data_IF_141569740719
#
_entry.id   IF_141569740719
#
_cell.length_a   1.000
_cell.length_b   1.000
_cell.length_c   1.000
_cell.angle_alpha   90.00
_cell.angle_beta   90.00
_cell.angle_gamma   90.00
#
_symmetry.space_group_name_H-M   'P 1'
#
loop_
_entity.id
_entity.type
_entity.pdbx_description
1 polymer ?
#
# COMPACT_ATOMS: atom_id res chain seq x y z
N UNK A 1 -1.10 -3.61 -27.80
CA UNK A 1 -0.25 -4.08 -26.68
C UNK A 1 -0.95 -4.76 -25.49
N UNK A 2 0.01 -5.33 -24.60
CA UNK A 2 -0.89 -5.16 -23.10
C UNK A 2 -0.18 -5.37 -22.28
N UNK A 3 -0.71 -4.95 -21.15
CA UNK A 3 0.07 -4.24 -19.64
C UNK A 3 -0.45 -4.41 -18.37
N UNK A 4 0.29 -5.67 -18.56
CA UNK A 4 0.13 -6.14 -16.78
C UNK A 4 0.50 -5.93 -15.64
N UNK A 5 0.19 -5.11 -14.71
CA UNK A 5 0.37 -5.07 -13.63
C UNK A 5 -0.62 -5.88 -12.56
N UNK A 6 0.62 -6.27 -11.83
CA UNK A 6 0.35 -7.21 -10.22
C UNK A 6 0.76 -6.44 -8.99
N UNK A 7 0.09 -6.51 -7.85
CA UNK A 7 0.29 -6.02 -6.60
C UNK A 7 0.43 -7.30 -5.99
N UNK A 8 1.03 -7.60 -4.78
CA UNK A 8 0.76 -8.43 -3.63
C UNK A 8 1.62 -7.58 -2.45
N UNK A 9 0.40 -7.11 -1.25
CA UNK A 9 0.90 -6.41 0.13
C UNK A 9 0.30 -7.49 1.03
N UNK A 10 1.40 -7.63 1.80
CA UNK A 10 1.22 -8.35 2.94
C UNK A 10 1.69 -7.80 4.28
N UNK A 11 0.93 -7.28 5.35
CA UNK A 11 1.04 -6.92 6.22
C UNK A 11 0.54 -6.96 7.47
N UNK A 12 1.26 -7.27 8.86
CA UNK A 12 1.34 -8.21 9.89
C UNK A 12 2.12 -6.78 11.30
N UNK A 13 1.53 -6.73 12.35
CA UNK A 13 1.46 -6.07 13.12
C UNK A 13 0.96 -6.70 14.51
N UNK A 14 1.94 -6.73 15.62
CA UNK A 14 1.69 -7.08 16.53
C UNK A 14 2.48 -6.72 17.95
N UNK A 15 1.32 -5.82 18.43
CA UNK A 15 1.84 -4.84 19.64
C UNK A 15 0.97 -5.62 20.89
N UNK A 16 1.40 -5.19 22.02
CA UNK A 16 1.40 -5.32 23.28
C UNK A 16 1.30 -3.80 24.46
N UNK A 17 0.23 -4.31 25.34
CA UNK A 17 -0.08 -3.28 26.28
C UNK A 17 -0.02 -3.91 27.42
N UNK A 18 0.33 -3.56 28.87
CA UNK A 18 0.73 -4.29 29.98
C UNK A 18 0.30 -3.22 30.82
N UNK A 19 -0.49 -3.26 31.83
CA UNK A 19 -1.09 -2.04 32.96
C UNK A 19 -0.85 -2.88 34.14
N UNK A 20 -0.70 -2.61 35.53
CA UNK A 20 -0.72 -3.57 36.87
C UNK A 20 -0.54 -2.60 37.64
N UNK A 21 -1.59 -2.37 39.14
CA UNK A 21 -1.99 -1.42 39.49
C UNK A 21 -2.38 -1.99 41.19
N UNK A 22 -1.75 -1.60 41.90
CA UNK A 22 -2.70 -1.94 43.33
C UNK A 22 -3.10 -0.76 44.04
N UNK A 23 -4.09 -1.35 44.61
CA UNK A 23 -5.38 -0.47 45.28
C UNK A 23 -4.74 0.44 46.70
N UNK A 24 -4.04 1.07 47.02
CA UNK A 24 -4.23 1.09 48.84
C UNK A 24 -5.44 1.62 49.29
N UNK A 25 -5.55 1.45 50.50
CA UNK A 25 -7.07 2.11 51.60
C UNK A 25 -6.78 3.29 51.64
N UNK A 26 -5.96 4.40 50.85
CA UNK A 26 -5.59 6.05 50.64
C UNK A 26 -5.91 6.16 49.70
N UNK A 27 -5.92 5.25 48.33
CA UNK A 27 -5.84 5.95 46.87
C UNK A 27 -5.30 4.61 46.34
N UNK A 28 -5.36 4.55 44.75
CA UNK A 28 -5.12 4.12 43.96
C UNK A 28 -3.30 4.09 43.93
N UNK A 29 -2.23 3.56 43.81
CA UNK A 29 -0.95 3.83 43.00
C UNK A 29 -0.78 2.96 41.96
N UNK A 30 -0.65 3.87 40.93
CA UNK A 30 -0.14 3.22 39.43
C UNK A 30 1.12 3.75 39.68
N UNK A 31 2.07 2.57 39.07
CA UNK A 31 3.37 2.58 38.61
C UNK A 31 3.85 3.02 37.35
N UNK A 32 4.24 4.48 36.29
CA UNK A 32 4.38 4.43 35.57
C UNK A 32 3.41 4.84 34.14
N UNK A 33 3.76 5.59 33.46
CA UNK A 33 3.28 5.85 32.14
C UNK A 33 1.80 6.53 32.24
N UNK A 34 1.95 6.91 30.58
CA UNK A 34 0.85 8.00 29.93
C UNK A 34 -0.40 7.26 30.42
N UNK A 35 -1.92 8.24 30.56
CA UNK A 35 -3.16 7.39 30.63
C UNK A 35 -3.92 6.90 29.39
N UNK A 36 -3.18 6.93 28.55
CA UNK A 36 -4.17 6.52 27.68
C UNK A 36 -4.67 4.84 27.60
N UNK A 37 -6.05 5.11 28.30
CA UNK A 37 -7.36 4.13 28.66
C UNK A 37 -7.20 2.59 27.65
N UNK A 38 -6.95 1.56 28.55
CA UNK A 38 -7.51 0.44 28.05
C UNK A 38 -8.91 0.89 28.05
N UNK A 39 -9.44 1.13 26.75
CA UNK A 39 -10.73 1.30 26.50
C UNK A 39 -11.44 -0.17 26.23
N UNK A 40 -11.51 -0.74 27.59
CA UNK A 40 -12.51 -1.86 28.03
C UNK A 40 -13.64 -1.13 28.90
N UNK A 41 -14.22 -0.78 27.80
CA UNK A 41 -15.92 -0.93 28.01
C UNK A 41 -16.70 -2.32 28.30
N UNK A 42 -15.76 -3.18 29.03
CA UNK A 42 -15.59 -4.46 29.76
C UNK A 42 -16.21 -4.66 31.00
N UNK A 43 -15.44 -3.28 31.62
CA UNK A 43 -15.25 -3.67 33.11
C UNK A 43 -16.11 -2.42 33.89
N UNK A 44 -17.04 -1.33 32.95
CA UNK A 44 -18.00 -0.55 33.64
C UNK A 44 -18.95 -1.27 34.10
N UNK A 45 -19.47 -2.18 33.56
CA UNK A 45 -20.31 -3.65 33.55
C UNK A 45 -20.55 -4.14 34.93
N UNK A 46 -19.50 -4.95 35.62
CA UNK A 46 -19.44 -6.12 36.10
C UNK A 46 -18.83 -5.67 37.67
N UNK A 47 -18.44 -4.25 37.66
CA UNK A 47 -18.19 -4.26 39.64
C UNK A 47 -19.23 -3.06 39.81
N UNK A 48 -19.83 -3.24 40.32
CA UNK A 48 -20.79 -1.95 41.56
C UNK A 48 -19.99 -2.19 42.78
N UNK A 49 -19.47 -0.93 42.70
CA UNK A 49 -18.32 -0.53 43.83
C UNK A 49 -17.63 -0.15 43.39
N UNK A 50 -17.38 1.57 43.21
CA UNK A 50 -15.89 2.20 43.11
C UNK A 50 -14.72 1.82 42.76
N UNK A 51 -14.74 1.11 41.93
CA UNK A 51 -13.45 0.65 41.18
C UNK A 51 -13.49 1.66 40.21
N UNK A 52 -12.39 2.54 40.35
CA UNK A 52 -11.78 4.38 39.36
C UNK A 52 -11.46 3.16 38.28
N UNK A 53 -12.51 4.07 37.23
CA UNK A 53 -12.00 3.21 35.22
C UNK A 53 -10.15 2.88 35.62
N UNK A 54 -9.81 2.01 34.87
CA UNK A 54 -8.71 1.39 34.50
C UNK A 54 -8.07 2.93 33.63
N UNK A 55 -8.57 3.72 33.02
CA UNK A 55 -8.14 4.84 32.75
C UNK A 55 -7.16 6.25 33.79
N UNK A 56 -7.34 5.37 34.84
CA UNK A 56 -6.71 6.23 36.20
C UNK A 56 -5.43 5.80 36.77
N UNK A 57 -5.49 4.69 36.44
CA UNK A 57 -3.92 3.50 36.05
C UNK A 57 -2.92 3.56 35.17
N UNK A 58 -2.34 4.83 34.79
CA UNK A 58 -1.22 4.86 33.57
C UNK A 58 -0.35 3.34 33.26
N UNK A 59 -0.69 2.78 32.03
CA UNK A 59 0.05 1.52 31.23
C UNK A 59 1.47 1.59 31.64
N UNK A 60 1.79 0.74 31.94
CA UNK A 60 3.40 0.29 32.32
C UNK A 60 4.30 -0.38 31.02
N UNK A 61 3.30 -1.01 29.86
CA UNK A 61 3.84 -0.91 28.65
C UNK A 61 2.86 -0.58 27.38
N UNK A 62 3.30 0.51 26.92
CA UNK A 62 2.48 0.73 25.28
C UNK A 62 3.02 0.85 24.11
N UNK A 63 3.12 -0.58 23.43
CA UNK A 63 4.05 -0.67 22.66
C UNK A 63 2.08 -1.54 21.71
N UNK A 64 1.21 -0.87 21.48
CA UNK A 64 0.41 -1.53 20.50
C UNK A 64 0.41 -1.39 18.90
N UNK A 65 -0.50 -2.51 18.29
CA UNK A 65 -0.33 -2.82 16.90
C UNK A 65 -0.69 -1.14 16.14
N UNK A 66 -0.04 -0.56 15.42
CA UNK A 66 0.26 0.53 14.42
C UNK A 66 -0.03 0.11 13.24
N UNK A 67 -0.98 -0.49 12.93
CA UNK A 67 -1.17 -0.77 10.92
C UNK A 67 -0.83 -0.25 10.63
N UNK A 68 -0.52 0.57 9.52
CA UNK A 68 -0.43 1.33 8.42
C UNK A 68 -2.38 1.48 7.47
N UNK A 69 -2.92 0.37 7.97
CA UNK A 69 -4.30 -0.05 6.89
C UNK A 69 -4.69 -0.85 7.92
N UNK A 70 -6.11 -0.34 8.32
CA UNK A 70 -7.42 -1.56 8.89
C UNK A 70 -6.74 -1.26 10.20
N UNK A 71 -8.06 -1.90 11.19
CA UNK A 71 -8.12 -2.20 12.57
C UNK A 71 -7.59 -2.85 12.96
N UNK A 72 -6.46 -3.16 14.04
CA UNK A 72 -6.31 -4.44 15.14
C UNK A 72 -6.92 -5.28 15.64
N UNK A 73 -7.38 -6.30 15.85
CA UNK A 73 -8.06 -7.26 16.71
C UNK A 73 -7.07 -6.84 17.86
N UNK A 74 -7.75 -7.07 18.79
CA UNK A 74 -7.33 -6.90 20.23
C UNK A 74 -8.04 -8.14 21.34
N UNK A 75 -7.36 -8.45 22.22
CA UNK A 75 -7.40 -9.48 23.05
C UNK A 75 -7.53 -9.07 24.34
N UNK A 76 -7.50 -8.82 25.43
CA UNK A 76 -8.24 -8.29 26.51
C UNK A 76 -8.13 -9.62 27.94
N UNK A 77 -7.00 -9.60 28.57
CA UNK A 77 -7.13 -10.26 29.57
C UNK A 77 -7.18 -9.90 30.63
N UNK A 78 -7.54 -9.46 32.30
CA UNK A 78 -7.65 -8.67 33.23
C UNK A 78 -7.63 -9.98 34.25
N UNK A 79 -6.70 -9.83 35.02
CA UNK A 79 -6.29 -10.74 36.15
C UNK A 79 -6.90 -9.48 37.48
N UNK A 80 -7.19 -10.02 38.32
CA UNK A 80 -7.69 -9.61 39.44
C UNK A 80 -6.98 -10.26 41.03
N UNK A 81 -6.38 -10.21 42.14
CA UNK A 81 -6.28 -10.82 43.40
C UNK A 81 -7.35 -11.29 43.55
N UNK A 82 -7.68 -12.18 44.52
CA UNK A 82 -8.61 -12.38 45.13
C UNK A 82 -9.16 -11.27 46.53
N UNK A 83 -8.33 -10.39 46.71
CA UNK A 83 -8.74 -9.03 47.78
C UNK A 83 -9.51 -7.85 46.30
N UNK A 84 -9.52 -8.47 44.97
CA UNK A 84 -9.64 -6.97 44.60
C UNK A 84 -8.57 -5.63 44.73
N UNK A 85 -7.17 -5.83 45.28
CA UNK A 85 -6.54 -4.84 45.45
C UNK A 85 -5.04 -4.56 44.54
N UNK A 86 -5.24 -5.72 43.92
CA UNK A 86 -4.19 -5.63 42.68
C UNK A 86 -5.06 -6.41 41.25
N UNK A 87 -4.15 -5.57 40.51
CA UNK A 87 -4.92 -6.14 39.12
C UNK A 87 -3.64 -6.03 37.94
N UNK A 88 -3.54 -7.14 37.00
CA UNK A 88 -2.79 -7.49 36.07
C UNK A 88 -3.58 -7.07 34.61
N UNK A 89 -3.84 -5.98 33.86
CA UNK A 89 -4.59 -6.05 32.82
C UNK A 89 -3.51 -6.05 31.55
N UNK A 90 -3.53 -7.14 30.84
CA UNK A 90 -2.90 -7.36 29.20
C UNK A 90 -3.87 -6.96 27.97
N UNK A 91 -3.07 -6.24 26.92
CA UNK A 91 -4.48 -6.28 25.87
C UNK A 91 -3.09 -6.67 24.67
N UNK A 92 -3.46 -7.50 23.85
CA UNK A 92 -2.61 -7.91 22.96
C UNK A 92 -3.63 -7.51 21.64
N UNK A 93 -2.61 -6.79 20.75
CA UNK A 93 -3.58 -6.31 19.52
C UNK A 93 -2.58 -7.20 18.17
N UNK A 94 -3.43 -7.19 17.55
CA UNK A 94 -3.07 -8.44 16.42
C UNK A 94 -3.82 -7.91 15.28
N UNK A 95 -2.55 -7.69 13.85
CA UNK A 95 -2.95 -7.85 12.48
C UNK A 95 -2.44 -8.00 11.31
N UNK A 96 -3.29 -9.08 10.55
CA UNK A 96 -2.75 -9.63 9.05
C UNK A 96 -3.66 -9.56 8.23
N UNK A 97 -2.63 -8.39 7.27
CA UNK A 97 -3.74 -7.85 6.33
C UNK A 97 -2.82 -8.70 4.77
N UNK A 98 -3.89 -9.47 3.83
CA UNK A 98 -3.44 -9.81 2.83
C UNK A 98 -4.13 -9.00 1.47
N UNK A 99 -3.42 -8.16 0.87
CA UNK A 99 -3.56 -8.01 -0.47
C UNK A 99 -3.04 -8.27 -1.87
N UNK A 100 -3.83 -8.85 -2.97
CA UNK A 100 -3.73 -8.79 -4.53
C UNK A 100 -4.51 -7.92 -4.97
N UNK A 101 -4.03 -7.45 -5.96
CA UNK A 101 -4.51 -6.61 -7.25
C UNK A 101 -3.58 -6.88 -8.05
N UNK A 102 -4.58 -6.89 -9.27
CA UNK A 102 -4.18 -7.41 -10.96
C UNK A 102 -4.80 -6.08 -12.07
N UNK A 103 -4.34 -5.53 -12.22
CA UNK A 103 -4.59 -4.57 -13.34
C UNK A 103 -4.09 -4.87 -15.04
N UNK A 104 -5.21 -4.82 -16.08
CA UNK A 104 -4.19 -5.06 -17.16
C UNK A 104 -4.89 -4.02 -18.50
N UNK A 105 -4.47 -3.78 -19.33
CA UNK A 105 -4.86 -2.38 -19.91
C UNK A 105 -4.20 -3.33 -21.18
N UNK A 106 -5.13 -2.76 -22.30
CA UNK A 106 -4.75 -3.58 -23.43
C UNK A 106 -5.47 -2.63 -24.76
N UNK A 107 -4.31 -1.43 -24.98
CA UNK A 107 -4.54 -0.89 -26.10
C UNK A 107 -4.02 -1.18 -27.29
N UNK A 108 -4.79 -0.85 -28.57
CA UNK A 108 -4.88 -2.10 -29.80
C UNK A 108 -4.77 -0.36 -30.56
N UNK A 109 -3.92 -0.68 -31.57
CA UNK A 109 -4.10 0.30 -32.95
C UNK A 109 -3.66 -0.37 -34.21
N UNK A 110 -4.38 0.00 -35.04
CA UNK A 110 -4.16 -0.30 -36.74
C UNK A 110 -3.47 0.83 -37.23
N UNK A 111 -2.92 0.71 -37.80
CA UNK A 111 -1.61 1.31 -39.05
C UNK A 111 -1.33 0.99 -40.48
N UNK A 112 -0.79 1.45 -40.87
CA UNK A 112 -0.39 1.46 -42.60
C UNK A 112 1.44 0.93 -42.09
N UNK A 113 1.95 0.08 -42.85
CA UNK A 113 3.31 0.13 -43.11
C UNK A 113 4.49 1.02 -43.10
N UNK A 114 5.08 1.46 -41.96
CA UNK A 114 5.79 2.61 -41.93
C UNK A 114 5.66 3.99 -41.37
N UNK A 115 3.98 3.50 -41.15
CA UNK A 115 2.79 5.10 -40.51
C UNK A 115 2.85 5.23 -39.20
N UNK A 116 3.61 6.30 -38.67
CA UNK A 116 3.48 6.16 -37.29
C UNK A 116 1.84 5.94 -36.58
N UNK A 117 1.52 5.32 -35.68
CA UNK A 117 -0.29 5.60 -35.40
C UNK A 117 0.09 5.46 -33.35
N UNK A 118 -0.66 6.54 -32.91
CA UNK A 118 -0.74 6.92 -31.36
C UNK A 118 -2.47 6.79 -30.90
N UNK A 119 -2.41 5.74 -29.75
CA UNK A 119 -3.96 5.66 -29.08
C UNK A 119 -3.28 6.11 -27.83
N UNK A 120 -4.49 7.43 -27.20
CA UNK A 120 -4.20 7.54 -25.77
C UNK A 120 -5.44 7.58 -25.09
N UNK A 121 -5.61 7.32 -23.80
CA UNK A 121 -6.87 7.21 -22.75
C UNK A 121 -6.32 7.79 -21.46
N UNK A 122 -6.74 8.49 -20.81
CA UNK A 122 -6.38 9.15 -20.00
C UNK A 122 -7.23 10.44 -19.33
N UNK A 123 -6.72 11.41 -18.18
CA UNK A 123 -7.73 12.44 -17.96
C UNK A 123 -6.78 13.03 -17.36
N UNK A 124 -7.00 14.96 -17.79
CA UNK A 124 -6.04 15.84 -17.61
C UNK A 124 -6.73 16.28 -15.88
N UNK A 125 -5.59 16.52 -15.16
CA UNK A 125 -5.25 17.21 -13.88
C UNK A 125 -5.19 18.17 -13.66
N UNK A 126 -5.85 19.26 -13.73
CA UNK A 126 -5.74 21.29 -13.15
C UNK A 126 -4.85 21.44 -11.58
N UNK A 127 -4.12 21.96 -12.20
CA UNK A 127 -3.41 22.44 -11.20
C UNK A 127 -3.33 24.07 -10.97
N UNK A 128 -2.61 24.71 -9.94
CA UNK A 128 -3.04 26.29 -9.62
C UNK A 128 -1.45 26.67 -10.10
N UNK A 129 -1.40 27.72 -10.81
CA UNK A 129 0.17 28.34 -11.00
C UNK A 129 0.26 29.18 -10.82
N UNK A 130 1.01 29.78 -9.93
CA UNK A 130 1.52 31.39 -9.29
C UNK A 130 1.73 32.43 -10.35
N UNK A 131 1.19 33.20 -10.93
CA UNK A 131 2.07 34.23 -11.87
C UNK A 131 2.68 35.00 -11.19
N UNK A 132 3.59 35.90 -12.20
CA UNK A 132 4.52 36.86 -11.35
C UNK A 132 3.84 38.05 -11.55
N UNK A 133 2.65 38.41 -11.79
CA UNK A 133 1.56 39.21 -11.06
C UNK A 133 0.47 39.21 -9.93
N UNK A 134 0.87 37.95 -9.05
CA UNK A 134 -0.01 37.81 -8.11
C UNK A 134 -1.76 37.52 -8.78
N UNK A 135 -2.10 36.63 -9.77
CA UNK A 135 -2.71 36.25 -10.34
C UNK A 135 -2.41 34.11 -10.28
N UNK A 136 -3.19 33.65 -10.16
CA UNK A 136 -3.59 32.40 -10.24
C UNK A 136 -3.78 32.07 -11.52
N UNK A 137 -3.73 31.13 -12.78
CA UNK A 137 -3.86 30.24 -13.36
C UNK A 137 -4.14 28.61 -13.56
N UNK A 138 -5.01 28.39 -13.86
CA UNK A 138 -5.06 27.30 -13.94
C UNK A 138 -4.28 26.79 -15.34
N UNK A 139 -3.52 25.58 -14.69
CA UNK A 139 -3.12 24.75 -16.05
C UNK A 139 -3.07 23.64 -15.35
N UNK A 140 -3.25 22.34 -17.01
CA UNK A 140 -3.57 21.33 -17.02
C UNK A 140 -1.84 20.33 -17.20
N UNK A 141 -2.76 19.26 -16.56
CA UNK A 141 -1.58 18.25 -16.91
C UNK A 141 -2.36 16.81 -16.65
N UNK A 142 -1.22 16.40 -18.10
CA UNK A 142 -1.87 14.63 -18.50
C UNK A 142 -1.33 13.40 -17.54
N UNK A 143 -2.42 12.81 -17.36
CA UNK A 143 -2.13 11.22 -17.01
C UNK A 143 -2.97 10.40 -18.06
N UNK A 144 -1.93 9.72 -18.83
CA UNK A 144 -2.63 8.91 -19.26
C UNK A 144 -2.02 7.44 -20.16
N UNK A 145 -2.53 6.64 -20.47
CA UNK A 145 -2.15 5.30 -21.14
C UNK A 145 -1.95 6.27 -22.35
N UNK A 146 -0.60 5.88 -23.07
CA UNK A 146 -0.04 6.22 -24.17
C UNK A 146 0.60 4.93 -25.05
N UNK A 147 0.06 4.57 -26.44
CA UNK A 147 1.03 3.31 -26.86
C UNK A 147 1.15 4.41 -28.39
N UNK A 148 2.28 4.48 -28.56
CA UNK A 148 2.96 4.68 -29.81
C UNK A 148 3.66 4.03 -30.71
N UNK A 149 3.51 3.55 -31.74
CA UNK A 149 3.61 2.43 -32.73
C UNK A 149 3.73 2.98 -33.96
N UNK A 150 5.34 2.97 -34.43
CA UNK A 150 5.65 2.63 -36.04
C UNK A 150 6.09 0.91 -36.56
N UNK A 151 5.48 0.69 -37.51
CA UNK A 151 5.87 -0.71 -37.66
C UNK A 151 6.58 -0.44 -38.95
N UNK A 152 7.30 -1.65 -39.09
CA UNK A 152 8.07 -2.02 -40.64
C UNK A 152 8.19 -3.36 -40.79
N UNK A 153 7.51 -3.87 -42.03
CA UNK A 153 7.28 -5.14 -42.17
C UNK A 153 8.31 -5.40 -43.14
N UNK A 154 9.27 -6.52 -42.38
CA UNK A 154 10.34 -6.75 -43.30
C UNK A 154 9.97 -8.19 -44.51
N UNK A 155 11.03 -8.31 -45.55
CA UNK A 155 10.53 -9.10 -46.53
C UNK A 155 10.49 -10.27 -46.42
N UNK A 156 11.37 -10.89 -45.01
CA UNK A 156 10.92 -12.22 -44.29
C UNK A 156 9.36 -12.71 -43.69
N UNK A 157 9.08 -11.46 -44.12
CA UNK A 157 7.12 -11.26 -42.86
C UNK A 157 7.50 -11.35 -41.43
N UNK A 158 8.30 -10.71 -40.86
CA UNK A 158 8.46 -10.12 -39.47
C UNK A 158 7.92 -8.91 -39.55
N UNK A 159 7.97 -8.26 -38.32
CA UNK A 159 7.57 -6.64 -38.24
C UNK A 159 8.34 -6.38 -36.86
N UNK A 160 8.98 -5.32 -37.87
CA UNK A 160 9.73 -4.58 -36.54
C UNK A 160 9.14 -3.70 -36.32
N UNK A 161 9.20 -3.29 -35.01
CA UNK A 161 8.37 -1.97 -34.29
C UNK A 161 8.98 -1.04 -33.87
N UNK A 162 9.15 0.20 -33.70
CA UNK A 162 9.15 1.45 -32.76
C UNK A 162 8.07 1.12 -31.79
N UNK A 163 8.71 1.30 -30.46
CA UNK A 163 7.39 1.09 -29.71
C UNK A 163 7.84 2.27 -28.60
N UNK A 164 6.63 3.37 -28.28
CA UNK A 164 6.63 3.87 -27.11
C UNK A 164 5.82 4.27 -26.45
N UNK A 165 5.49 3.51 -25.22
CA UNK A 165 4.16 3.27 -24.10
C UNK A 165 4.94 3.62 -22.68
N UNK A 166 3.99 4.84 -22.58
CA UNK A 166 3.95 5.16 -21.29
C UNK A 166 2.22 5.23 -21.03
N UNK A 167 2.36 4.70 -19.27
CA UNK A 167 1.00 4.61 -18.22
C UNK A 167 1.18 5.61 -17.40
N UNK A 168 1.13 6.88 -17.07
CA UNK A 168 0.77 7.54 -16.38
C UNK A 168 -0.32 7.46 -15.57
N UNK A 169 -0.69 7.94 -14.16
CA UNK A 169 -1.79 7.58 -13.52
C UNK A 169 -1.66 8.52 -11.92
N UNK A 170 -2.34 9.06 -11.78
CA UNK A 170 -2.72 10.03 -10.55
C UNK A 170 -2.03 9.05 -9.34
N UNK A 171 -1.48 9.53 -8.86
CA UNK A 171 -0.81 8.86 -7.07
C UNK A 171 -1.87 9.73 -5.91
N UNK A 172 -2.21 8.83 -5.34
CA UNK A 172 -2.81 9.59 -4.12
C UNK A 172 -2.04 10.23 -3.03
N UNK A 173 -0.69 10.51 -3.32
CA UNK A 173 0.19 11.30 -2.54
C UNK A 173 -0.41 12.69 -2.17
N UNK A 174 -0.37 13.32 -0.63
CA UNK A 174 -0.77 14.67 -0.49
C UNK A 174 0.67 15.38 -1.23
N UNK A 175 0.23 16.22 -1.43
CA UNK A 175 1.58 17.07 -2.23
C UNK A 175 1.08 18.39 -1.72
N UNK A 176 0.57 18.56 -0.40
CA UNK A 176 0.77 19.96 0.44
C UNK A 176 -0.30 21.00 -0.11
N UNK A 177 -0.84 20.87 -1.20
CA UNK A 177 -1.84 21.87 -1.66
C UNK A 177 -1.26 22.30 -2.73
N UNK A 178 -0.50 21.95 -3.37
CA UNK A 178 0.57 22.79 -4.71
C UNK A 178 0.06 21.90 -5.89
N UNK A 179 -0.72 20.07 -5.64
CA UNK A 179 -0.76 19.93 -7.40
C UNK A 179 -1.01 18.19 -6.75
N UNK A 180 -0.97 17.24 -7.87
CA UNK A 180 -1.13 16.29 -7.69
C UNK A 180 -0.44 15.20 -8.35
N UNK A 181 0.95 14.70 -7.58
CA UNK A 181 1.87 14.00 -8.34
C UNK A 181 1.35 12.48 -9.15
N UNK A 182 2.02 12.39 -10.07
CA UNK A 182 1.43 11.32 -11.46
C UNK A 182 2.86 10.47 -11.06
N UNK A 183 2.63 9.33 -11.14
CA UNK A 183 3.13 7.54 -11.00
C UNK A 183 3.41 7.23 -12.61
N UNK A 184 4.39 7.78 -13.45
CA UNK A 184 4.71 7.72 -14.49
C UNK A 184 5.57 6.55 -14.49
N UNK A 185 5.16 5.39 -15.59
CA UNK A 185 5.74 4.16 -16.06
C UNK A 185 5.88 4.08 -17.53
N UNK A 186 6.88 4.72 -18.04
CA UNK A 186 7.93 4.59 -19.43
C UNK A 186 8.61 3.34 -20.06
N UNK A 187 8.14 2.94 -21.00
CA UNK A 187 9.23 2.32 -21.74
C UNK A 187 9.06 2.38 -23.53
N UNK A 188 10.59 2.27 -24.06
CA UNK A 188 11.15 2.71 -25.25
C UNK A 188 11.89 1.59 -26.13
N UNK A 189 11.05 1.22 -26.81
CA UNK A 189 11.41 0.19 -27.47
C UNK A 189 12.09 -0.15 -28.95
N UNK A 190 12.90 -0.73 -29.13
CA UNK A 190 12.72 -1.28 -30.94
C UNK A 190 12.52 -3.40 -31.14
N UNK A 191 11.73 -3.42 -31.45
CA UNK A 191 11.23 -5.28 -31.66
C UNK A 191 11.31 -5.90 -32.92
N UNK A 192 11.84 -7.01 -32.99
CA UNK A 192 11.17 -7.67 -34.26
C UNK A 192 10.29 -9.05 -33.86
N UNK A 193 9.14 -8.97 -34.26
CA UNK A 193 8.58 -10.21 -34.17
C UNK A 193 7.82 -10.30 -34.74
N UNK A 194 7.60 -12.39 -34.78
CA UNK A 194 6.78 -12.39 -35.86
C UNK A 194 5.65 -12.01 -36.34
N UNK A 195 4.63 -12.56 -37.46
CA UNK A 195 3.33 -12.17 -37.55
C UNK A 195 2.84 -13.07 -36.44
N UNK A 196 1.71 -12.47 -35.64
CA UNK A 196 1.18 -12.94 -34.60
C UNK A 196 1.97 -13.72 -33.67
N UNK A 197 3.13 -13.37 -33.31
CA UNK A 197 4.08 -14.12 -32.08
C UNK A 197 3.74 -13.04 -31.08
N UNK A 198 4.07 -13.10 -29.64
CA UNK A 198 3.62 -12.56 -28.53
C UNK A 198 5.15 -12.46 -27.75
N UNK A 199 5.77 -11.19 -27.90
CA UNK A 199 6.90 -11.55 -27.53
C UNK A 199 6.83 -10.72 -25.84
N UNK A 200 7.43 -10.09 -24.95
CA UNK A 200 7.37 -9.54 -23.38
C UNK A 200 8.68 -8.61 -24.03
N UNK A 201 8.40 -6.83 -24.02
CA UNK A 201 9.10 -5.63 -24.35
C UNK A 201 9.93 -5.35 -23.22
N UNK A 202 9.48 -5.20 -21.90
CA UNK A 202 9.60 -5.14 -20.47
C UNK A 202 8.96 -5.14 -19.77
N UNK A 203 9.50 -5.27 -18.40
CA UNK A 203 9.27 -5.03 -17.54
C UNK A 203 9.67 -4.56 -16.32
N UNK A 204 8.86 -4.20 -15.01
CA UNK A 204 9.74 -3.91 -14.10
C UNK A 204 9.06 -4.61 -12.46
N UNK A 205 9.96 -4.90 -11.53
CA UNK A 205 9.68 -6.18 -10.42
C UNK A 205 10.34 -5.27 -9.32
N UNK A 206 9.44 -4.92 -8.85
CA UNK A 206 9.82 -3.88 -7.68
C UNK A 206 9.27 -4.88 -6.17
N UNK A 207 10.11 -4.90 -5.14
CA UNK A 207 9.94 -5.32 -3.84
C UNK A 207 10.11 -4.65 -2.57
N UNK A 208 9.16 -4.71 -1.78
CA UNK A 208 9.59 -3.34 -0.56
C UNK A 208 9.34 -4.49 0.48
N UNK A 209 10.35 -4.66 1.33
CA UNK A 209 10.26 -5.27 2.67
C UNK A 209 10.45 -4.68 3.98
N UNK A 210 9.93 -3.96 4.94
CA UNK A 210 9.90 -3.45 5.92
C UNK A 210 10.12 -4.06 7.27
N UNK A 211 10.73 -4.23 8.00
CA UNK A 211 10.45 -4.98 9.03
C UNK A 211 11.09 -4.15 10.42
N UNK A 212 9.95 -3.76 11.40
CA UNK A 212 10.13 -2.88 12.38
C UNK A 212 10.13 -3.29 13.44
N UNK A 213 10.71 -3.39 14.80
CA UNK A 213 10.47 -4.21 16.04
C UNK A 213 10.97 -2.87 16.97
N UNK A 214 9.82 -2.73 17.57
CA UNK A 214 10.26 -1.47 18.35
C UNK A 214 10.02 -2.36 20.10
N UNK A 215 10.88 -1.77 20.68
CA UNK A 215 11.00 -2.77 22.00
C UNK A 215 11.53 -2.07 23.29
N UNK A 216 11.13 -2.55 24.54
CA UNK A 216 11.83 -2.13 25.66
C UNK A 216 13.17 -2.80 25.79
N UNK A 217 14.28 -1.81 26.01
CA UNK A 217 15.42 -2.54 26.49
C UNK A 217 15.61 -3.67 27.58
N UNK A 218 16.14 -4.71 27.74
CA UNK A 218 16.51 -5.55 27.93
C UNK A 218 15.20 -6.82 28.68
N UNK A 219 14.19 -5.86 28.75
CA UNK A 219 12.97 -6.84 29.14
C UNK A 219 12.21 -7.42 27.32
N UNK A 220 12.74 -6.69 26.77
CA UNK A 220 11.90 -7.23 25.05
C UNK A 220 13.53 -8.41 24.74
N UNK A 221 14.31 -8.55 25.16
CA UNK A 221 15.45 -9.76 24.98
C UNK A 221 15.36 -11.69 25.52
N UNK A 222 14.37 -10.87 26.72
CA UNK A 222 13.58 -12.38 27.62
C UNK A 222 13.41 -13.31 27.10
N UNK A 223 13.96 -14.62 27.18
CA UNK A 223 13.12 -15.83 26.10
C UNK A 223 11.92 -16.17 27.05
N UNK A 224 10.84 -16.20 26.11
CA UNK A 224 9.77 -16.83 26.58
C UNK A 224 8.55 -15.72 27.10
N UNK A 225 9.43 -14.75 27.43
CA UNK A 225 7.99 -12.81 27.84
C UNK A 225 8.51 -12.16 27.11
N UNK A 226 9.34 -12.22 26.49
CA UNK A 226 10.02 -11.04 25.82
C UNK A 226 8.84 -10.41 24.38
N UNK A 227 8.54 -11.06 24.40
CA UNK A 227 7.12 -10.67 23.14
C UNK A 227 6.32 -10.15 24.13
N UNK A 228 5.76 -9.76 25.03
CA UNK A 228 4.98 -8.98 26.00
C UNK A 228 5.85 -7.64 25.96
N UNK A 229 6.89 -7.32 25.72
CA UNK A 229 7.83 -5.97 25.62
C UNK A 229 7.91 -5.53 24.40
N UNK A 230 7.71 -5.90 23.22
CA UNK A 230 7.94 -6.12 22.00
C UNK A 230 6.66 -5.37 20.80
N UNK A 231 6.76 -4.43 20.51
CA UNK A 231 5.72 -4.37 18.98
C UNK A 231 6.62 -4.98 17.92
N UNK A 232 5.89 -5.44 16.76
CA UNK A 232 6.53 -6.01 15.40
C UNK A 232 5.67 -5.52 14.48
N UNK A 233 5.98 -4.96 13.24
CA UNK A 233 5.54 -4.64 12.23
C UNK A 233 6.29 -4.55 10.96
N UNK A 234 5.43 -5.48 10.14
CA UNK A 234 6.26 -6.25 8.81
C UNK A 234 5.75 -5.99 7.57
N UNK A 235 5.84 -5.18 6.51
CA UNK A 235 5.52 -5.02 5.76
C UNK A 235 5.91 -5.53 4.16
N UNK A 236 5.50 -6.20 2.89
CA UNK A 236 6.06 -6.75 2.54
C UNK A 236 5.14 -6.48 1.00
N UNK A 237 5.67 -5.50 0.51
CA UNK A 237 5.01 -5.02 -1.10
C UNK A 237 5.41 -5.48 -2.07
N UNK A 238 4.79 -6.03 -3.23
CA UNK A 238 6.03 -6.46 -4.41
C UNK A 238 5.20 -6.36 -5.77
N UNK A 239 5.42 -5.47 -6.54
CA UNK A 239 4.87 -4.97 -7.64
C UNK A 239 5.48 -5.58 -8.64
N UNK A 240 4.78 -5.76 -10.04
CA UNK A 240 5.44 -6.64 -10.86
C UNK A 240 4.47 -5.87 -11.97
N UNK A 241 4.94 -5.62 -13.01
CA UNK A 241 4.84 -4.42 -14.22
C UNK A 241 5.50 -5.53 -15.81
N UNK A 242 4.79 -6.20 -16.42
CA UNK A 242 4.75 -6.69 -17.82
C UNK A 242 4.36 -6.06 -19.12
N UNK A 243 5.13 -5.67 -19.65
CA UNK A 243 4.61 -5.19 -20.72
C UNK A 243 4.82 -6.19 -22.13
N UNK A 244 3.45 -6.50 -22.84
CA UNK A 244 3.62 -7.56 -23.73
C UNK A 244 3.38 -6.84 -25.08
N UNK A 245 3.63 -7.29 -26.09
CA UNK A 245 3.49 -7.00 -27.92
C UNK A 245 2.87 -7.93 -28.92
N UNK A 246 1.46 -8.18 -29.60
CA UNK A 246 1.35 -8.49 -30.44
C UNK A 246 0.97 -8.21 -31.75
N UNK A 247 1.97 -8.52 -33.01
CA UNK A 247 1.52 -7.33 -33.78
C UNK A 247 1.06 -8.57 -35.13
N UNK A 248 -0.16 -7.83 -35.50
CA UNK A 248 -1.02 -8.83 -36.84
C UNK A 248 -0.59 -8.45 -37.77
N UNK A 249 -0.40 -8.42 -38.73
CA UNK A 249 -0.72 -7.86 -40.60
C UNK A 249 -2.22 -8.75 -41.02
N UNK A 250 -2.90 -7.38 -41.07
CA UNK A 250 -4.25 -7.86 -41.49
C UNK A 250 -4.02 -7.81 -43.04
N UNK A 251 -4.54 -9.01 -43.50
CA UNK A 251 -4.18 -8.74 -45.50
C UNK A 251 -5.84 -9.10 -45.68
N UNK A 252 -5.87 -7.52 -46.83
CA UNK A 252 -6.85 -7.65 -47.28
C UNK A 252 -7.55 -8.67 -48.12
N UNK A 253 -8.49 -9.21 -48.04
CA UNK A 253 -9.21 -10.50 -48.61
C UNK A 253 -10.37 -9.65 -49.55
N UNK A 254 -9.72 -9.12 -50.40
CA UNK A 254 -10.58 -9.12 -51.83
C UNK A 254 -11.52 -10.35 -52.45
N UNK A 255 -12.58 -10.49 -51.53
CA UNK A 255 -13.80 -11.32 -51.85
C UNK A 255 -14.25 -10.16 -52.91
N UNK A 256 -14.42 -10.87 -54.12
CA UNK A 256 -14.73 -10.24 -55.53
C UNK A 256 -16.07 -11.13 -55.18
N UNK A 257 -16.66 -10.84 -55.28
CA UNK A 257 -18.30 -11.25 -55.20
C UNK A 257 -18.96 -10.58 -56.78
#
# INVERSE_FOLDING_TARGET
>A
ARIVEATDSFAKDLGVRLNWGQKYPSGAVSIGGDSTAISGQLIAGTVAGSVAPLGAYGTQVNLPATPASGTPGTLSLLLFNKALTQFLATEISALEADGRGKVISSPRVMTANQVEAIIEQGVEIPYQQATSSGATSVAFRKANLSLKVTPQITPDGRIMMKLDVNKDTPSALPTGGAGVAIDTKHVKTEALVDNGGTVVIGGIYTRRTDDKTTRIPFLGDLPYVGFLFRNRSTVDEKTELLIFITPRIVAETLTLR
#
